data_IF_497931506371
#
_entry.id   IF_497931506371
#
_cell.length_a   1.000
_cell.length_b   1.000
_cell.length_c   1.000
_cell.angle_alpha   90.00
_cell.angle_beta   90.00
_cell.angle_gamma   90.00
#
_symmetry.space_group_name_H-M   'P 1'
#
loop_
_entity.id
_entity.type
_entity.pdbx_description
1 polymer ?
#
# COMPACT_ATOMS: atom_id res chain seq x y z
N UNK A 1 -2.15 -11.60 -4.69
CA UNK A 1 -2.81 -10.43 -3.90
C UNK A 1 -1.80 -8.97 -4.44
N UNK A 2 -1.91 -8.35 -5.00
CA UNK A 2 -1.06 -7.31 -5.73
C UNK A 2 -1.06 -5.96 -4.66
N UNK A 3 -2.40 -6.12 -4.07
CA UNK A 3 -2.69 -4.76 -2.22
C UNK A 3 -2.15 -3.31 -2.94
N UNK A 4 -2.28 -2.60 -2.32
CA UNK A 4 -1.97 -0.93 -2.48
C UNK A 4 -0.26 -0.81 -1.87
N UNK A 5 0.52 -1.97 -1.95
CA UNK A 5 1.86 -1.76 -1.78
C UNK A 5 2.40 -1.02 -0.19
N UNK A 6 1.50 -1.75 0.73
CA UNK A 6 1.82 -1.38 2.12
C UNK A 6 2.66 -2.38 2.51
N UNK A 7 3.38 -2.35 3.40
CA UNK A 7 3.77 -3.04 4.32
C UNK A 7 2.98 -3.31 5.76
N UNK A 8 2.33 -4.87 5.08
CA UNK A 8 1.22 -5.48 6.36
C UNK A 8 1.60 -5.80 7.15
N UNK A 9 3.25 -6.45 7.33
CA UNK A 9 3.61 -7.33 8.25
C UNK A 9 4.83 -7.01 8.72
N UNK A 10 5.35 -7.45 9.68
CA UNK A 10 6.89 -7.42 9.83
C UNK A 10 6.80 -8.76 11.10
N UNK A 11 7.48 -9.72 10.64
CA UNK A 11 7.34 -11.10 11.44
C UNK A 11 8.85 -11.12 12.32
N UNK A 12 9.51 -11.76 13.66
CA UNK A 12 10.57 -11.87 13.99
C UNK A 12 10.18 -13.22 14.10
N UNK A 13 11.07 -14.37 13.90
CA UNK A 13 11.04 -15.49 14.02
C UNK A 13 10.56 -16.18 15.12
N UNK A 14 9.39 -17.02 15.74
CA UNK A 14 9.11 -17.22 16.62
C UNK A 14 8.60 -16.33 17.74
N UNK A 15 8.36 -15.38 17.28
CA UNK A 15 7.58 -14.06 17.88
C UNK A 15 6.20 -14.38 17.15
N UNK A 16 4.86 -14.13 18.03
CA UNK A 16 3.98 -14.20 17.04
C UNK A 16 3.39 -12.78 17.72
N UNK A 17 3.99 -11.94 17.48
CA UNK A 17 3.49 -10.47 16.88
C UNK A 17 3.70 -9.56 15.83
N UNK A 18 2.84 -9.17 15.25
CA UNK A 18 3.22 -8.19 14.28
C UNK A 18 2.96 -6.54 14.64
N UNK A 19 4.20 -6.42 14.37
CA UNK A 19 4.16 -4.58 14.78
C UNK A 19 3.53 -3.39 14.33
N UNK A 20 2.85 -3.50 13.27
CA UNK A 20 2.57 -2.99 12.05
C UNK A 20 0.84 -2.99 12.48
N UNK A 21 -0.27 -2.02 12.23
CA UNK A 21 -1.65 -1.85 12.50
C UNK A 21 -2.49 -3.05 11.54
N UNK A 22 -3.14 -3.65 12.32
CA UNK A 22 -4.04 -4.89 11.15
C UNK A 22 -5.36 -4.39 11.74
N UNK A 23 -6.14 -3.83 9.87
CA UNK A 23 -7.43 -3.90 10.08
C UNK A 23 -8.30 -4.39 10.52
N UNK A 24 -9.29 -4.03 11.84
CA UNK A 24 -10.38 -5.32 12.24
C UNK A 24 -11.78 -5.19 11.47
N UNK A 25 -11.20 -5.36 10.06
CA UNK A 25 -12.40 -5.49 8.85
C UNK A 25 -11.51 -6.49 8.01
N UNK A 26 -12.27 -6.62 7.01
CA UNK A 26 -11.92 -7.38 5.78
C UNK A 26 -11.35 -6.76 4.85
N UNK A 27 -10.07 -6.86 4.25
CA UNK A 27 -9.52 -6.32 3.16
C UNK A 27 -10.64 -7.04 1.57
N UNK A 28 -10.15 -5.64 0.70
CA UNK A 28 -10.26 -5.98 -0.70
C UNK A 28 -8.92 -5.91 -1.55
N UNK A 29 -9.00 -6.43 -2.76
CA UNK A 29 -8.37 -6.23 -3.74
C UNK A 29 -8.24 -4.90 -4.15
N UNK A 30 -7.52 -3.88 -4.61
CA UNK A 30 -7.92 -2.70 -4.97
C UNK A 30 -8.98 -2.41 -6.24
N UNK A 31 -8.45 -3.36 -7.13
CA UNK A 31 -9.09 -3.56 -8.67
C UNK A 31 -10.41 -3.95 -8.22
N UNK A 32 -11.17 -4.97 -6.95
CA UNK A 32 -12.22 -5.29 -7.30
C UNK A 32 -13.25 -4.31 -6.29
N UNK A 33 -12.61 -2.82 -5.45
CA UNK A 33 -13.17 -1.96 -5.02
C UNK A 33 -14.66 -1.74 -5.77
N UNK A 34 -15.82 -1.44 -5.13
CA UNK A 34 -16.47 -0.93 -5.95
C UNK A 34 -17.44 -0.10 -5.05
N UNK A 35 -17.58 1.26 -5.37
CA UNK A 35 -18.69 2.28 -4.94
C UNK A 35 -19.88 1.43 -4.44
N UNK A 36 -20.94 0.99 -5.42
CA UNK A 36 -22.03 1.22 -5.09
C UNK A 36 -22.21 -0.20 -4.31
N UNK A 37 -20.73 -1.30 -4.06
CA UNK A 37 -21.35 -2.17 -3.04
C UNK A 37 -20.45 -1.99 -1.92
N UNK A 38 -19.42 -1.51 -2.08
CA UNK A 38 -18.42 -1.62 -0.75
C UNK A 38 -19.02 -0.57 0.48
N UNK A 39 -19.08 0.85 -0.19
CA UNK A 39 -19.40 1.66 0.92
C UNK A 39 -20.03 1.38 1.86
N UNK A 40 -20.98 0.99 2.15
CA UNK A 40 -21.78 0.31 3.50
C UNK A 40 -20.67 -0.06 4.27
N UNK A 41 -19.55 -0.50 3.96
CA UNK A 41 -18.45 -1.36 4.85
C UNK A 41 -17.50 -0.46 5.51
N UNK A 42 -16.89 0.39 3.97
CA UNK A 42 -15.31 1.13 4.47
C UNK A 42 -16.11 2.59 4.95
N UNK A 43 -17.63 3.32 4.60
CA UNK A 43 -17.65 4.17 4.60
C UNK A 43 -17.64 5.31 3.34
N UNK A 44 -17.85 6.62 3.22
CA UNK A 44 -18.00 7.66 1.94
C UNK A 44 -16.42 7.97 2.13
N UNK A 45 -15.92 8.68 1.71
CA UNK A 45 -15.08 9.32 0.86
C UNK A 45 -13.65 8.40 0.98
N UNK A 46 -12.85 8.04 2.08
CA UNK A 46 -11.48 7.23 2.36
C UNK A 46 -11.82 5.72 2.19
N UNK A 47 -13.05 5.07 1.83
CA UNK A 47 -13.32 3.85 1.57
C UNK A 47 -12.68 2.97 0.33
N UNK A 48 -12.14 3.50 -0.53
CA UNK A 48 -11.40 2.84 -1.64
C UNK A 48 -10.07 2.86 -0.85
N UNK A 49 -9.77 4.04 -0.20
CA UNK A 49 -8.45 3.61 0.49
C UNK A 49 -8.33 2.45 1.75
N UNK A 50 -9.85 2.45 2.69
CA UNK A 50 -9.93 1.71 3.83
C UNK A 50 -10.38 0.08 3.70
N UNK A 51 -10.57 0.32 2.36
CA UNK A 51 -10.93 -1.13 1.78
C UNK A 51 -9.67 -1.89 1.64
N UNK A 52 -8.33 -1.64 1.43
CA UNK A 52 -6.90 -1.98 1.35
C UNK A 52 -5.88 -1.61 1.99
N UNK A 53 -6.19 -0.77 3.21
CA UNK A 53 -5.50 -0.33 3.85
C UNK A 53 -5.28 -1.51 4.98
N UNK A 54 -3.42 -1.21 5.12
CA UNK A 54 -3.05 -2.17 6.28
C UNK A 54 -1.59 -1.50 6.32
N UNK A 55 -0.87 -1.77 7.69
CA UNK A 55 0.08 -1.59 8.31
C UNK A 55 0.51 -0.07 7.86
N UNK A 56 1.49 -0.69 7.74
CA UNK A 56 1.99 1.16 6.61
C UNK A 56 1.88 1.12 5.15
N UNK A 57 1.10 2.65 5.33
CA UNK A 57 0.43 2.97 4.47
C UNK A 57 1.81 4.39 3.59
N UNK A 58 2.02 4.63 1.66
CA UNK A 58 2.16 5.71 1.07
C UNK A 58 1.26 6.75 0.97
N UNK A 59 1.52 7.48 1.90
CA UNK A 59 0.73 8.27 1.08
C UNK A 59 2.06 9.63 -0.08
N UNK A 60 1.47 9.41 -1.48
CA UNK A 60 2.35 9.92 -2.27
C UNK A 60 1.46 10.68 -3.35
N UNK A 61 2.08 11.91 -3.86
CA UNK A 61 1.40 13.16 -4.85
C UNK A 61 0.79 13.44 -4.26
N UNK A 62 -0.24 13.45 -2.43
CA UNK A 62 -0.98 13.95 -2.00
C UNK A 62 -0.80 13.31 -0.71
N UNK A 63 -1.44 13.96 0.83
CA UNK A 63 -1.63 14.11 1.82
C UNK A 63 -2.64 14.74 2.38
N UNK A 64 -3.84 13.97 3.19
CA UNK A 64 -5.02 14.30 3.85
C UNK A 64 -6.23 13.84 2.95
N UNK A 65 -7.23 14.77 3.34
CA UNK A 65 -8.49 15.08 3.06
C UNK A 65 -8.35 15.65 0.92
N UNK A 66 -9.48 15.47 0.55
CA UNK A 66 -10.05 15.90 -0.88
C UNK A 66 -10.38 17.61 -0.85
N UNK A 67 -10.30 18.08 -1.73
CA UNK A 67 -11.54 19.49 -1.69
C UNK A 67 -12.38 18.68 -2.49
N UNK A 68 -13.55 19.60 -2.64
CA UNK A 68 -14.92 19.71 -3.15
C UNK A 68 -14.43 19.02 -4.91
N UNK A 69 -13.55 19.73 -5.46
CA UNK A 69 -13.46 19.73 -6.75
C UNK A 69 -12.61 18.63 -6.98
N UNK A 70 -11.76 18.30 -6.25
CA UNK A 70 -10.79 16.74 -6.02
C UNK A 70 -11.74 15.81 -6.18
N UNK A 71 -12.87 15.55 -5.47
CA UNK A 71 -13.66 14.22 -5.09
C UNK A 71 -15.02 14.46 -6.63
N UNK A 72 -15.09 15.63 -7.20
CA UNK A 72 -15.60 15.94 -8.18
C UNK A 72 -15.06 15.13 -9.28
N UNK A 73 -13.52 15.25 -9.38
CA UNK A 73 -12.81 14.91 -10.02
C UNK A 73 -12.18 13.21 -9.87
N UNK A 74 -13.03 12.60 -9.00
CA UNK A 74 -12.66 10.98 -8.87
C UNK A 74 -11.22 11.06 -8.01
N UNK A 75 -10.58 12.18 -7.42
CA UNK A 75 -9.29 12.08 -7.15
C UNK A 75 -8.99 10.80 -5.55
N UNK A 76 -7.84 10.83 -5.17
CA UNK A 76 -7.46 9.72 -4.56
C UNK A 76 -7.12 10.43 -3.24
N UNK A 77 -8.01 10.40 -2.18
CA UNK A 77 -7.33 10.39 -0.35
C UNK A 77 -5.51 10.37 -0.21
N UNK A 78 -5.22 11.34 0.46
CA UNK A 78 -4.06 10.52 0.59
C UNK A 78 -2.85 9.88 -1.06
N UNK A 79 -3.67 10.53 -1.89
CA UNK A 79 -2.56 10.15 -3.35
C UNK A 79 -3.47 8.85 -4.05
N UNK A 80 -2.51 9.12 -5.38
CA UNK A 80 -3.17 7.56 -5.80
C UNK A 80 -2.26 6.07 -5.61
N UNK A 81 -0.72 6.08 -5.05
CA UNK A 81 -0.20 5.29 -5.26
C UNK A 81 -0.95 3.65 -3.37
N UNK A 82 -1.55 4.74 -2.54
CA UNK A 82 -2.40 3.87 -1.48
C UNK A 82 -3.67 3.30 -2.37
N UNK A 83 -4.50 3.73 -3.17
CA UNK A 83 -5.47 3.12 -4.02
C UNK A 83 -5.60 2.13 -5.00
N UNK A 84 -4.44 2.08 -5.83
CA UNK A 84 -4.09 1.49 -6.94
C UNK A 84 -3.38 0.17 -6.64
N UNK A 85 -3.78 -0.77 -7.47
CA UNK A 85 -2.95 -2.05 -7.88
C UNK A 85 -1.24 -1.15 -8.26
N UNK A 86 -0.85 -2.63 -6.97
CA UNK A 86 1.11 -2.52 -7.24
C UNK A 86 1.55 -3.88 -7.80
N UNK A 87 2.73 -3.88 -8.72
CA UNK A 87 2.49 -4.38 -9.60
C UNK A 87 4.45 -5.07 -8.60
N UNK A 88 4.76 -6.48 -8.34
CA UNK A 88 5.95 -6.75 -8.07
C UNK A 88 6.89 -6.97 -9.19
N UNK A 89 8.21 -6.63 -9.68
CA UNK A 89 9.07 -6.50 -10.68
C UNK A 89 9.55 -7.10 -10.37
N UNK A 90 10.57 -7.67 -8.70
CA UNK A 90 11.32 -8.65 -8.76
C UNK A 90 11.06 -9.26 -7.03
N UNK A 91 11.04 -10.39 -7.15
CA UNK A 91 10.76 -10.70 -5.24
C UNK A 91 12.51 -11.84 -5.47
N UNK A 92 13.59 -11.99 -4.65
CA UNK A 92 14.76 -12.54 -4.65
C UNK A 92 15.07 -12.57 -3.12
N UNK A 93 15.75 -14.06 -3.07
CA UNK A 93 16.60 -13.55 -1.41
C UNK A 93 17.44 -15.08 -1.61
N UNK A 94 18.32 -14.86 -0.90
CA UNK A 94 19.61 -15.49 -0.99
C UNK A 94 20.68 -15.78 0.43
N UNK A 95 21.91 -15.91 0.67
CA UNK A 95 21.99 -16.42 2.11
C UNK A 95 22.59 -14.76 2.54
N UNK A 96 22.34 -14.03 1.80
CA UNK A 96 22.88 -12.16 2.17
C UNK A 96 22.14 -11.43 2.33
N UNK A 97 20.91 -11.53 1.33
CA UNK A 97 20.00 -10.34 1.91
C UNK A 97 18.41 -11.22 1.25
N UNK A 98 17.50 -10.35 1.69
CA UNK A 98 16.22 -11.00 0.49
C UNK A 98 15.47 -9.60 0.47
N UNK A 99 15.23 -9.43 -0.94
CA UNK A 99 14.90 -7.96 -1.80
C UNK A 99 13.23 -8.19 -2.64
N UNK A 100 12.93 -7.07 -2.40
CA UNK A 100 11.31 -6.74 -2.99
C UNK A 100 11.37 -5.64 -3.98
N UNK A 101 11.28 -5.82 -5.32
CA UNK A 101 11.23 -4.32 -6.00
C UNK A 101 9.75 -4.51 -7.07
N UNK A 102 8.97 -3.21 -6.16
CA UNK A 102 7.97 -3.35 -6.54
C UNK A 102 7.44 -1.91 -6.50
N UNK A 103 6.10 -1.90 -7.21
CA UNK A 103 5.93 -0.56 -8.15
C UNK A 103 4.54 -0.49 -8.63
N UNK A 104 4.25 0.91 -8.86
CA UNK A 104 2.84 1.41 -10.57
C UNK A 104 3.42 2.40 -11.16
N UNK A 105 2.66 2.77 -12.05
CA UNK A 105 2.42 3.72 -12.83
C UNK A 105 1.07 4.31 -12.03
N UNK A 106 1.21 5.69 -12.14
CA UNK A 106 0.22 7.07 -11.43
C UNK A 106 -0.12 8.02 -12.19
N UNK A 107 -0.93 7.34 -13.30
CA UNK A 107 -1.93 7.90 -14.62
C UNK A 107 -1.67 9.71 -13.81
N UNK A 108 -2.47 9.88 -12.89
CA UNK A 108 -3.01 11.19 -12.81
C UNK A 108 -2.26 12.30 -12.00
N UNK A 109 -1.11 11.79 -11.29
CA UNK A 109 0.62 12.52 -10.91
C UNK A 109 1.66 12.57 -12.06
N UNK A 110 1.36 11.65 -13.23
CA UNK A 110 2.08 11.18 -14.24
C UNK A 110 3.73 10.63 -13.97
N UNK A 111 3.67 9.87 -12.89
CA UNK A 111 4.94 9.50 -12.77
C UNK A 111 4.35 7.79 -12.30
N UNK A 112 5.88 7.20 -12.85
CA UNK A 112 6.23 5.79 -12.04
C UNK A 112 7.03 6.48 -10.92
N UNK A 113 6.44 5.20 -10.13
CA UNK A 113 7.11 5.38 -8.77
C UNK A 113 7.26 3.97 -8.53
N UNK A 114 8.75 3.34 -7.66
CA UNK A 114 9.27 2.05 -7.76
C UNK A 114 9.65 2.20 -6.05
N UNK A 115 9.48 1.09 -4.94
CA UNK A 115 9.69 0.64 -3.96
C UNK A 115 10.69 -0.69 -3.76
N UNK A 116 12.20 -0.31 -3.32
CA UNK A 116 13.06 -1.46 -2.90
C UNK A 116 12.75 -1.87 -1.54
N UNK A 117 12.67 -3.24 -1.19
CA UNK A 117 12.64 -2.83 0.16
C UNK A 117 14.15 -4.43 0.27
N UNK A 118 14.58 -3.84 1.25
CA UNK A 118 15.95 -5.05 1.15
C UNK A 118 15.99 -5.32 3.02
N UNK A 119 16.43 -6.54 3.58
CA UNK A 119 16.22 -7.49 4.53
C UNK A 119 17.30 -7.95 4.79
N UNK A 120 18.84 -7.81 5.65
CA UNK A 120 19.42 -8.96 5.67
C UNK A 120 19.70 -10.39 7.01
N UNK A 121 20.16 -10.97 6.84
CA UNK A 121 19.81 -11.84 7.71
C UNK A 121 20.97 -11.44 9.22
N UNK A 122 19.85 -11.64 10.35
CA UNK A 122 20.79 -11.23 11.79
C UNK A 122 20.58 -9.86 12.06
N UNK A 123 19.85 -9.10 10.95
CA UNK A 123 19.70 -7.72 11.24
C UNK A 123 18.01 -7.26 11.54
N UNK A 124 17.42 -6.37 12.15
CA UNK A 124 15.91 -6.13 12.73
C UNK A 124 15.49 -4.91 11.75
N UNK A 125 16.61 -4.20 10.72
CA UNK A 125 16.22 -3.11 9.40
C UNK A 125 15.69 -3.77 8.59
N UNK A 126 14.31 -2.97 8.30
CA UNK A 126 14.15 -2.66 6.81
C UNK A 126 14.36 -2.27 5.79
N UNK A 127 15.78 -2.25 5.20
CA UNK A 127 15.95 -0.98 3.95
C UNK A 127 15.15 -0.67 2.99
N UNK A 128 14.97 0.55 2.73
CA UNK A 128 13.86 1.33 2.02
C UNK A 128 14.37 2.22 0.92
N UNK A 129 14.23 1.80 -0.51
CA UNK A 129 14.74 2.91 -1.33
C UNK A 129 13.75 2.74 -2.22
N UNK A 130 13.43 4.75 -2.81
CA UNK A 130 12.27 4.38 -3.84
C UNK A 130 12.81 5.78 -4.64
N UNK A 131 11.81 5.53 -5.76
CA UNK A 131 12.24 6.03 -6.68
C UNK A 131 11.48 6.35 -8.25
#
# INVERSE_FOLDING_TARGET
MTGCGHLASLRIPDVDVNPLWEPPWPLIEPGDFDPDKHLDVYGPGEGRLLASLAGHNLCLNHFGDLTETEEAAHGYYHGEAPNLPWTVFEQKADADEAKLDYGLDLPDAQMRFRRILCIRPGESTLYLSER
#
